data_IF_141493697209
#
_entry.id   IF_141493697209
#
_cell.length_a   1.000
_cell.length_b   1.000
_cell.length_c   1.000
_cell.angle_alpha   90.00
_cell.angle_beta   90.00
_cell.angle_gamma   90.00
#
_symmetry.space_group_name_H-M   'P 1'
#
loop_
_entity.id
_entity.type
_entity.pdbx_description
1 polymer ?
#
# COMPACT_ATOMS: atom_id res chain seq x y z
N UNK A 1 -12.20 -20.52 14.05
CA UNK A 1 -13.55 -20.50 13.78
C UNK A 1 -14.06 -19.03 14.71
N UNK A 2 -13.72 -18.94 16.29
CA UNK A 2 -13.95 -17.41 16.43
C UNK A 2 -13.88 -16.03 16.22
N UNK A 3 -12.73 -15.82 15.16
CA UNK A 3 -12.62 -14.72 14.08
C UNK A 3 -13.15 -14.33 13.20
N UNK A 4 -13.34 -15.80 12.47
CA UNK A 4 -14.02 -16.04 11.34
C UNK A 4 -15.88 -15.45 12.03
N UNK A 5 -16.22 -16.19 12.62
CA UNK A 5 -17.58 -15.59 13.56
C UNK A 5 -17.95 -14.35 13.74
N UNK A 6 -16.97 -13.95 14.73
CA UNK A 6 -17.37 -12.71 15.07
C UNK A 6 -17.05 -11.51 13.74
N UNK A 7 -16.56 -11.65 12.73
CA UNK A 7 -16.23 -10.96 11.23
C UNK A 7 -17.55 -10.73 10.58
N UNK A 8 -17.91 -12.09 10.33
CA UNK A 8 -19.36 -12.67 10.07
C UNK A 8 -20.38 -11.43 10.30
N UNK A 9 -20.46 -11.70 11.95
CA UNK A 9 -21.35 -11.27 13.14
C UNK A 9 -21.54 -9.73 12.22
N UNK A 10 -19.88 -8.93 12.34
CA UNK A 10 -19.82 -7.69 12.28
C UNK A 10 -20.32 -7.15 10.94
N UNK A 11 -20.22 -8.15 9.77
CA UNK A 11 -20.77 -7.73 8.65
C UNK A 11 -22.06 -7.93 8.26
N UNK A 12 -22.87 -8.74 9.34
CA UNK A 12 -24.13 -8.92 9.25
C UNK A 12 -24.82 -7.52 9.88
N UNK A 13 -24.33 -7.69 11.16
CA UNK A 13 -24.82 -5.98 11.75
C UNK A 13 -24.81 -4.86 10.44
N UNK A 14 -23.73 -4.99 10.15
CA UNK A 14 -23.64 -3.39 9.23
C UNK A 14 -24.42 -3.53 8.00
N UNK A 15 -24.96 -4.91 7.38
CA UNK A 15 -25.83 -4.50 6.42
C UNK A 15 -27.69 -4.76 7.26
N UNK A 16 -27.38 -4.63 8.40
CA UNK A 16 -28.94 -4.38 9.01
C UNK A 16 -28.86 -3.53 9.18
N UNK A 17 -27.89 -2.25 9.21
CA UNK A 17 -27.61 -0.72 9.85
C UNK A 17 -28.39 -0.04 8.42
N UNK A 18 -29.13 1.03 8.15
CA UNK A 18 -29.10 1.73 7.51
C UNK A 18 -28.16 2.59 7.16
N UNK A 19 -27.58 3.10 6.12
CA UNK A 19 -26.71 3.80 5.80
C UNK A 19 -25.13 3.35 6.78
N UNK A 20 -24.81 2.17 6.66
CA UNK A 20 -24.04 1.94 7.54
C UNK A 20 -23.04 2.48 6.75
N UNK A 21 -21.47 2.53 7.06
CA UNK A 21 -20.35 3.22 6.62
C UNK A 21 -19.87 1.97 5.59
N UNK A 22 -20.27 0.94 5.55
CA UNK A 22 -19.92 -0.26 4.81
C UNK A 22 -20.98 -0.02 3.38
N UNK A 23 -22.10 -0.10 3.77
CA UNK A 23 -23.21 -0.04 2.61
C UNK A 23 -22.68 1.85 2.21
N UNK A 24 -22.53 2.58 2.54
CA UNK A 24 -22.50 4.07 1.96
C UNK A 24 -20.93 4.16 1.01
N UNK A 25 -20.22 3.13 1.46
CA UNK A 25 -18.97 3.08 0.77
C UNK A 25 -19.13 1.94 -0.79
N UNK A 26 -20.08 0.93 -0.58
CA UNK A 26 -20.45 0.46 -1.68
C UNK A 26 -21.05 1.35 -3.00
N UNK A 27 -21.98 2.17 -2.31
CA UNK A 27 -22.91 3.01 -3.14
C UNK A 27 -21.98 4.07 -3.76
N UNK A 28 -21.13 4.14 -2.97
CA UNK A 28 -20.18 5.06 -3.60
C UNK A 28 -19.42 4.80 -4.24
N UNK A 29 -18.84 3.28 -4.18
CA UNK A 29 -17.80 2.94 -5.34
C UNK A 29 -18.55 2.52 -6.74
N UNK A 30 -20.10 1.98 -6.43
CA UNK A 30 -20.74 1.98 -8.06
C UNK A 30 -21.13 3.63 -8.40
N UNK A 31 -21.14 4.62 -7.96
CA UNK A 31 -21.16 5.91 -8.31
C UNK A 31 -20.47 6.35 -8.88
N UNK A 32 -18.48 6.19 -8.09
CA UNK A 32 -17.37 6.22 -8.57
C UNK A 32 -17.07 5.44 -10.16
N UNK A 33 -17.54 4.00 -9.82
CA UNK A 33 -17.26 2.87 -11.23
C UNK A 33 -18.32 4.43 -12.67
N UNK A 34 -19.73 4.48 -12.35
CA UNK A 34 -20.22 5.24 -12.91
C UNK A 34 -19.63 6.53 -13.72
N UNK A 35 -18.77 7.03 -12.71
CA UNK A 35 -17.99 8.55 -13.38
C UNK A 35 -17.07 8.54 -13.98
N UNK A 36 -16.48 7.61 -13.60
CA UNK A 36 -15.06 7.14 -14.68
C UNK A 36 -15.03 6.74 -16.03
N UNK A 37 -16.74 5.88 -16.17
CA UNK A 37 -17.03 5.90 -17.74
C UNK A 37 -17.53 6.91 -18.56
N UNK A 38 -17.72 7.98 -17.39
CA UNK A 38 -17.94 8.92 -18.28
C UNK A 38 -16.46 10.13 -18.11
N UNK A 39 -15.10 9.47 -17.54
CA UNK A 39 -14.06 10.07 -17.79
C UNK A 39 -14.16 11.08 -16.56
N UNK A 40 -15.00 11.56 -15.92
CA UNK A 40 -15.18 12.53 -14.63
C UNK A 40 -14.25 12.43 -13.24
N UNK A 41 -13.14 12.60 -13.57
CA UNK A 41 -12.28 12.31 -12.63
C UNK A 41 -12.48 13.04 -10.99
N UNK A 42 -13.69 13.68 -10.47
CA UNK A 42 -13.72 14.69 -9.58
C UNK A 42 -13.91 14.12 -7.82
N UNK A 43 -14.05 12.90 -7.91
CA UNK A 43 -13.80 11.83 -6.92
C UNK A 43 -12.64 11.23 -6.67
N UNK A 44 -12.82 10.88 -5.46
CA UNK A 44 -11.66 9.99 -4.75
C UNK A 44 -10.90 9.29 -5.50
N UNK A 45 -11.76 8.40 -5.92
CA UNK A 45 -11.36 7.11 -7.03
C UNK A 45 -11.04 7.39 -8.33
N UNK A 46 -11.54 8.38 -8.85
CA UNK A 46 -11.20 8.94 -10.51
C UNK A 46 -10.05 9.58 -10.06
N UNK A 47 -9.70 10.29 -9.33
CA UNK A 47 -8.35 10.96 -9.16
C UNK A 47 -7.13 10.20 -9.13
N UNK A 48 -7.18 8.97 -7.80
CA UNK A 48 -6.43 8.02 -7.95
C UNK A 48 -6.27 7.35 -9.24
N UNK A 49 -7.16 6.86 -10.01
CA UNK A 49 -7.32 6.13 -11.14
C UNK A 49 -6.42 7.04 -12.21
N UNK A 50 -6.76 8.54 -12.42
CA UNK A 50 -6.00 9.35 -13.30
C UNK A 50 -4.57 9.14 -13.11
N UNK A 51 -3.75 9.34 -11.23
CA UNK A 51 -2.88 9.66 -11.06
C UNK A 51 -1.87 8.05 -11.31
N UNK A 52 -2.61 6.72 -11.40
CA UNK A 52 -2.05 5.72 -11.54
C UNK A 52 -2.08 5.70 -12.77
N UNK A 53 -2.82 6.00 -14.56
CA UNK A 53 -2.86 6.46 -15.67
C UNK A 53 -1.52 7.01 -15.69
N UNK A 54 -1.01 8.03 -15.33
CA UNK A 54 -0.34 9.14 -15.21
C UNK A 54 0.83 8.30 -15.15
N UNK A 55 0.99 7.37 -13.57
CA UNK A 55 2.56 6.95 -13.53
C UNK A 55 3.10 5.74 -14.71
N UNK A 56 1.41 5.26 -15.02
CA UNK A 56 1.79 4.29 -16.32
C UNK A 56 2.27 4.88 -17.94
N UNK A 57 2.03 6.17 -17.82
CA UNK A 57 2.42 6.72 -18.96
C UNK A 57 3.79 6.82 -19.06
N UNK A 58 4.42 7.86 -17.24
CA UNK A 58 5.27 8.23 -16.84
C UNK A 58 6.47 6.62 -17.41
N UNK A 59 6.22 6.01 -16.38
CA UNK A 59 7.20 4.52 -16.60
C UNK A 59 7.20 4.24 -18.17
N UNK A 60 6.20 3.77 -18.75
CA UNK A 60 6.51 4.11 -20.72
C UNK A 60 7.44 4.40 -21.14
N UNK A 61 7.54 5.69 -20.67
CA UNK A 61 8.88 7.03 -21.16
C UNK A 61 10.02 6.54 -20.65
N UNK A 62 10.03 6.14 -19.15
CA UNK A 62 11.06 5.93 -18.63
C UNK A 62 10.72 4.38 -17.51
N UNK A 63 11.35 3.78 -18.40
CA UNK A 63 11.17 2.23 -18.01
C UNK A 63 11.96 1.80 -16.59
N UNK A 64 13.09 2.43 -16.99
CA UNK A 64 14.42 1.72 -16.20
C UNK A 64 14.67 2.37 -14.45
N UNK A 65 14.81 3.74 -14.74
CA UNK A 65 15.16 4.57 -13.55
C UNK A 65 13.83 5.76 -13.25
N UNK A 66 13.10 5.70 -13.95
CA UNK A 66 11.56 6.65 -14.02
C UNK A 66 12.36 7.78 -14.03
N UNK A 67 11.17 8.91 -13.47
CA UNK A 67 11.50 10.42 -14.13
C UNK A 67 11.73 10.72 -12.24
N UNK A 68 12.12 10.41 -11.33
CA UNK A 68 12.15 11.03 -10.10
C UNK A 68 11.00 11.18 -9.35
N UNK A 69 11.19 11.87 -8.01
CA UNK A 69 10.28 12.15 -7.36
C UNK A 69 9.63 13.73 -8.06
N UNK A 70 10.44 14.45 -8.40
CA UNK A 70 10.57 15.72 -8.78
C UNK A 70 9.24 15.57 -10.26
N UNK A 71 10.42 14.50 -10.85
CA UNK A 71 9.30 14.50 -12.39
C UNK A 71 8.21 13.84 -12.32
N UNK A 72 7.59 13.56 -11.11
CA UNK A 72 5.98 13.14 -10.43
C UNK A 72 5.18 14.22 -10.49
N UNK A 73 5.90 15.37 -9.62
CA UNK A 73 5.50 16.48 -9.37
C UNK A 73 4.98 17.18 -10.28
N UNK A 74 5.96 17.78 -10.84
CA UNK A 74 5.93 18.13 -12.71
C UNK A 74 4.51 17.42 -13.31
N UNK A 75 4.68 16.32 -13.39
CA UNK A 75 3.35 15.81 -14.05
C UNK A 75 1.86 15.86 -13.79
N UNK A 76 2.03 15.34 -12.52
CA UNK A 76 0.86 15.78 -11.64
C UNK A 76 0.13 17.26 -11.44
N UNK A 77 1.39 18.60 -11.73
CA UNK A 77 1.19 19.98 -11.71
C UNK A 77 0.52 20.16 -12.99
N UNK A 78 0.96 19.84 -14.19
CA UNK A 78 0.58 19.57 -15.82
C UNK A 78 -0.92 19.26 -15.37
N UNK A 79 -1.14 17.95 -15.52
CA UNK A 79 -2.70 17.44 -14.62
C UNK A 79 -3.79 18.75 -13.98
N UNK A 80 -3.10 19.22 -13.19
CA UNK A 80 -3.60 20.26 -12.68
C UNK A 80 -4.12 21.74 -13.26
N UNK A 81 -2.66 21.89 -13.81
CA UNK A 81 -3.05 23.11 -14.94
C UNK A 81 -4.38 23.10 -16.01
N UNK A 82 -4.39 21.72 -16.37
CA UNK A 82 -5.19 21.14 -17.22
C UNK A 82 -6.70 20.79 -16.84
N UNK A 83 -6.79 21.37 -15.43
CA UNK A 83 -7.78 21.12 -14.55
C UNK A 83 -8.62 19.74 -15.06
N UNK A 84 -7.60 18.85 -14.69
CA UNK A 84 -8.12 17.27 -14.93
C UNK A 84 -7.66 16.74 -13.76
N UNK A 85 -7.19 17.59 -12.82
CA UNK A 85 -7.18 17.14 -11.16
C UNK A 85 -7.65 18.47 -10.26
N UNK A 86 -8.41 18.57 -9.32
CA UNK A 86 -8.43 19.33 -8.21
C UNK A 86 -7.80 19.96 -7.44
N UNK A 87 -6.63 19.87 -7.61
CA UNK A 87 -5.11 19.72 -6.74
C UNK A 87 -4.01 19.16 -7.44
N UNK A 88 -3.13 19.78 -7.02
CA UNK A 88 -1.60 19.07 -7.54
C UNK A 88 -1.28 17.94 -6.28
N UNK A 89 -1.08 16.33 -6.76
CA UNK A 89 -0.30 15.82 -5.90
C UNK A 89 1.19 15.56 -6.03
N UNK A 90 1.64 15.63 -5.02
CA UNK A 90 3.04 15.02 -4.60
C UNK A 90 3.39 13.34 -4.89
N UNK A 91 2.16 12.89 -4.67
CA UNK A 91 2.40 11.16 -4.99
C UNK A 91 1.23 10.56 -5.42
N UNK A 92 1.06 9.48 -5.70
CA UNK A 92 0.23 8.70 -6.11
C UNK A 92 -1.00 7.86 -5.54
N UNK A 93 -0.91 8.31 -4.06
CA UNK A 93 -1.60 7.08 -3.23
C UNK A 93 -1.84 5.73 -3.88
N UNK A 94 -0.41 5.07 -4.30
CA UNK A 94 -0.45 3.74 -4.20
C UNK A 94 1.37 3.61 -4.48
N UNK A 95 1.37 2.63 -3.40
CA UNK A 95 3.24 2.77 -3.32
C UNK A 95 3.97 1.89 -5.03
N UNK A 96 3.62 0.65 -5.07
CA UNK A 96 3.81 0.65 -6.63
C UNK A 96 3.74 1.45 -7.65
N UNK A 97 2.05 2.35 -8.13
CA UNK A 97 2.61 3.35 -9.12
C UNK A 97 3.23 3.75 -8.75
N UNK A 98 3.29 4.91 -7.49
CA UNK A 98 4.94 5.52 -7.91
C UNK A 98 6.29 5.09 -7.67
N UNK A 99 6.84 4.17 -6.99
CA UNK A 99 7.88 3.51 -7.53
C UNK A 99 8.03 3.46 -8.66
N UNK A 100 6.81 2.92 -9.41
CA UNK A 100 7.25 2.29 -11.21
C UNK A 100 7.44 4.02 -11.95
N UNK A 101 6.52 4.89 -11.46
CA UNK A 101 6.94 6.27 -12.42
C UNK A 101 8.06 6.80 -11.41
N UNK A 102 8.71 7.02 -10.01
CA UNK A 102 9.71 7.79 -9.49
C UNK A 102 11.19 6.95 -10.31
N UNK A 103 11.00 5.44 -9.28
CA UNK A 103 12.15 5.08 -10.39
C UNK A 103 12.32 3.73 -10.82
N UNK A 104 10.96 3.78 -11.99
CA UNK A 104 10.91 2.73 -12.96
C UNK A 104 11.48 1.05 -12.14
N UNK A 105 11.88 0.30 -12.93
CA UNK A 105 12.03 -1.44 -12.84
C UNK A 105 12.66 -1.38 -11.26
N UNK A 106 13.80 -0.35 -11.55
CA UNK A 106 14.87 -0.35 -10.35
C UNK A 106 14.03 -0.31 -9.23
N UNK A 107 13.17 0.67 -9.09
CA UNK A 107 12.37 0.79 -8.04
C UNK A 107 11.22 0.00 -7.94
N UNK A 108 10.42 -0.48 -8.39
CA UNK A 108 9.75 -1.52 -8.38
C UNK A 108 10.57 -3.50 -7.76
N UNK A 109 11.59 -3.03 -8.62
CA UNK A 109 12.40 -4.78 -7.25
C UNK A 109 13.35 -4.04 -6.44
N UNK A 110 13.40 -2.52 -5.90
CA UNK A 110 14.10 -2.82 -4.96
C UNK A 110 13.00 -2.48 -3.89
N UNK A 111 11.16 -2.26 -3.83
CA UNK A 111 10.30 -2.09 -3.31
C UNK A 111 9.68 -3.48 -2.95
N UNK A 112 9.81 -4.50 -3.96
CA UNK A 112 8.88 -6.20 -3.94
C UNK A 112 10.43 -6.57 -3.61
N UNK A 113 11.39 -6.35 -3.61
CA UNK A 113 12.61 -7.31 -2.72
C UNK A 113 12.78 -6.82 -1.32
N UNK A 114 12.66 -6.25 -1.14
CA UNK A 114 12.37 -5.42 0.26
C UNK A 114 11.23 -5.98 1.02
N UNK A 115 10.12 -6.19 0.74
CA UNK A 115 8.63 -7.05 1.38
C UNK A 115 8.88 -8.55 0.83
N UNK A 116 9.53 -9.17 -0.04
CA UNK A 116 9.73 -10.47 0.08
C UNK A 116 11.00 -10.63 0.65
N UNK A 117 12.08 -10.22 0.95
CA UNK A 117 12.99 -10.82 1.97
C UNK A 117 12.03 -10.45 3.44
N UNK A 118 11.48 -9.48 4.28
CA UNK A 118 11.06 -9.79 5.00
C UNK A 118 9.80 -11.05 5.10
N UNK A 119 8.91 -10.94 4.40
CA UNK A 119 8.51 -11.83 3.84
C UNK A 119 8.79 -13.55 4.24
N UNK A 120 10.10 -13.56 3.30
CA UNK A 120 10.71 -14.75 3.34
C UNK A 120 11.35 -15.41 4.95
N UNK A 121 11.54 -14.23 4.97
CA UNK A 121 12.30 -14.42 6.54
C UNK A 121 11.42 -14.63 7.63
N UNK A 122 10.29 -13.70 8.32
CA UNK A 122 9.41 -14.78 8.98
C UNK A 122 8.41 -15.56 8.65
N UNK A 123 8.00 -15.92 7.17
CA UNK A 123 7.28 -17.17 6.46
C UNK A 123 8.33 -17.96 7.48
N UNK A 124 9.69 -17.89 7.18
CA UNK A 124 10.49 -19.48 7.81
C UNK A 124 10.29 -20.13 9.16
N UNK A 125 9.80 -18.39 10.04
CA UNK A 125 9.99 -18.99 11.61
C UNK A 125 8.87 -19.29 11.45
N UNK A 126 8.08 -18.99 11.22
CA UNK A 126 6.10 -18.82 11.58
C UNK A 126 5.93 -19.91 11.89
N UNK A 127 6.29 -21.41 11.89
CA UNK A 127 5.84 -22.65 12.53
C UNK A 127 7.69 -23.44 13.25
N UNK A 128 8.18 -22.32 13.72
CA UNK A 128 9.56 -22.92 14.81
C UNK A 128 8.83 -23.18 16.17
N UNK A 129 9.46 -24.04 16.92
CA UNK A 129 9.44 -24.95 17.69
C UNK A 129 9.09 -24.00 19.55
N UNK A 130 10.18 -23.15 19.36
CA UNK A 130 10.13 -21.99 20.36
C UNK A 130 8.86 -20.95 19.83
N UNK A 131 8.35 -21.05 20.93
CA UNK A 131 7.42 -20.00 21.26
C UNK A 131 7.29 -18.17 21.16
N UNK A 132 8.64 -17.71 21.33
CA UNK A 132 9.05 -16.76 21.58
C UNK A 132 9.50 -16.47 19.48
N UNK A 133 10.01 -17.38 19.06
CA UNK A 133 10.18 -16.92 18.04
C UNK A 133 9.37 -17.24 17.19
N UNK A 134 8.45 -17.79 17.31
CA UNK A 134 6.98 -17.98 16.41
C UNK A 134 6.18 -16.82 16.53
N UNK A 135 6.36 -16.52 17.79
CA UNK A 135 5.15 -14.94 18.05
C UNK A 135 5.71 -14.10 17.14
N UNK A 136 6.86 -13.60 17.71
CA UNK A 136 7.89 -12.43 16.79
C UNK A 136 7.75 -12.77 15.22
N UNK A 137 7.57 -13.97 15.01
CA UNK A 137 7.63 -14.29 13.12
C UNK A 137 5.88 -13.79 12.98
N UNK A 138 5.08 -14.27 13.58
CA UNK A 138 3.60 -13.89 13.48
C UNK A 138 3.49 -12.30 13.46
N UNK A 139 4.19 -12.01 14.24
CA UNK A 139 3.81 -10.49 14.13
C UNK A 139 4.53 -9.68 13.40
N UNK A 140 5.96 -10.10 13.17
CA UNK A 140 6.31 -9.52 11.89
C UNK A 140 6.32 -9.53 10.81
N UNK A 141 5.36 -10.89 10.34
CA UNK A 141 4.61 -11.42 8.88
C UNK A 141 3.30 -10.47 8.86
N UNK A 142 2.41 -10.12 10.18
CA UNK A 142 1.26 -9.45 10.47
C UNK A 142 1.41 -7.86 9.97
N UNK A 143 2.76 -6.95 10.43
CA UNK A 143 3.52 -5.76 10.00
C UNK A 143 3.69 -5.75 9.01
N UNK A 144 4.49 -6.35 8.42
CA UNK A 144 5.03 -6.50 6.92
C UNK A 144 4.15 -6.70 6.21
N UNK A 145 2.64 -7.26 5.93
CA UNK A 145 1.56 -7.44 5.20
C UNK A 145 0.56 -6.17 5.33
N UNK A 146 0.60 -5.53 6.51
CA UNK A 146 -0.26 -4.33 6.88
C UNK A 146 0.40 -3.42 5.99
N UNK A 147 1.84 -2.89 6.25
CA UNK A 147 2.48 -1.98 5.53
C UNK A 147 2.62 -2.25 3.97
N UNK A 148 2.16 -3.32 3.30
CA UNK A 148 2.08 -3.56 1.72
C UNK A 148 0.42 -3.12 1.57
N UNK A 149 -0.42 -3.84 1.93
CA UNK A 149 -1.87 -3.39 1.79
C UNK A 149 -1.73 -2.13 1.87
N UNK A 150 -2.07 -1.48 3.41
CA UNK A 150 -2.13 -0.03 3.48
C UNK A 150 -1.47 0.74 2.41
N UNK A 151 -0.17 0.21 1.67
CA UNK A 151 0.87 1.01 0.63
C UNK A 151 -0.24 0.99 -0.51
N UNK A 152 -0.77 0.19 -0.64
CA UNK A 152 -1.51 -0.06 -2.22
C UNK A 152 -3.38 0.77 -1.81
N UNK A 153 -3.36 1.87 -0.67
CA UNK A 153 -4.55 2.88 -0.66
C UNK A 153 -3.61 4.29 -0.57
N UNK A 154 -2.47 4.12 0.13
CA UNK A 154 -1.94 5.54 0.52
C UNK A 154 -0.19 5.12 0.42
N UNK A 155 0.36 5.95 0.26
CA UNK A 155 1.98 5.66 0.12
C UNK A 155 2.40 6.15 1.23
N UNK A 156 2.37 5.15 2.05
CA UNK A 156 2.86 5.41 3.50
C UNK A 156 4.19 5.53 3.82
N UNK A 157 4.60 4.81 2.95
CA UNK A 157 6.27 5.40 2.96
C UNK A 157 7.24 6.09 2.14
N UNK A 158 6.31 6.90 1.61
CA UNK A 158 6.26 8.12 1.31
C UNK A 158 7.02 9.13 2.19
N UNK A 159 6.47 9.06 3.39
CA UNK A 159 6.33 9.80 4.60
C UNK A 159 7.92 9.51 5.26
N UNK A 160 8.66 9.96 5.68
CA UNK A 160 10.03 9.61 6.27
C UNK A 160 10.34 9.25 7.59
N UNK A 161 9.08 9.69 8.25
CA UNK A 161 8.82 8.70 9.41
C UNK A 161 8.29 7.70 9.13
N UNK A 162 7.65 6.83 8.72
CA UNK A 162 6.36 6.36 8.33
C UNK A 162 7.91 5.43 7.65
N UNK A 163 8.49 5.29 7.13
CA UNK A 163 10.26 4.21 5.98
C UNK A 163 10.50 4.60 7.62
N UNK A 164 11.69 5.19 8.22
CA UNK A 164 12.13 4.97 9.65
C UNK A 164 11.64 4.03 10.16
N UNK A 165 10.29 4.42 10.80
CA UNK A 165 9.31 2.87 11.63
C UNK A 165 9.02 1.75 11.04
N UNK A 166 9.06 1.80 9.69
CA UNK A 166 9.07 0.62 8.78
C UNK A 166 10.01 -0.40 9.16
N UNK A 167 11.59 0.29 8.58
CA UNK A 167 12.72 -0.45 8.83
C UNK A 167 13.17 -0.64 9.96
N UNK A 168 13.25 0.11 11.22
CA UNK A 168 12.97 0.40 12.56
C UNK A 168 12.67 -0.92 13.42
N UNK A 169 11.31 -1.01 12.99
CA UNK A 169 10.55 -2.32 13.45
C UNK A 169 10.94 -3.35 12.80
N UNK A 170 10.87 -3.47 11.79
CA UNK A 170 11.31 -5.01 10.77
C UNK A 170 12.69 -5.05 11.24
N UNK A 171 13.58 -4.51 11.62
CA UNK A 171 15.06 -4.89 11.76
C UNK A 171 15.13 -4.97 13.25
N UNK A 172 14.30 -4.37 14.29
CA UNK A 172 14.77 -4.82 15.43
C UNK A 172 13.46 -6.26 15.71
N UNK A 173 12.63 -6.91 14.97
CA UNK A 173 12.16 -7.96 14.83
C UNK A 173 12.74 -9.47 14.78
N UNK A 174 13.58 -8.66 13.60
CA UNK A 174 14.47 -9.79 12.74
C UNK A 174 15.54 -10.18 13.92
N UNK A 175 16.11 -8.95 15.07
CA UNK A 175 17.01 -9.03 15.53
C UNK A 175 17.04 -9.89 16.65
N UNK A 176 15.47 -9.43 17.30
CA UNK A 176 14.83 -10.22 18.06
C UNK A 176 14.80 -11.66 17.60
N UNK A 177 14.65 -12.20 17.01
CA UNK A 177 14.73 -13.51 16.11
C UNK A 177 15.81 -14.06 16.08
N UNK A 178 17.09 -13.72 15.83
CA UNK A 178 17.94 -13.84 15.56
C UNK A 178 18.97 -14.42 17.13
N UNK A 179 18.42 -13.25 17.99
CA UNK A 179 19.20 -14.04 19.04
C UNK A 179 18.43 -15.02 20.22
N UNK A 180 16.97 -14.81 19.73
CA UNK A 180 16.72 -16.26 20.28
C UNK A 180 16.86 -17.22 19.85
N UNK A 181 17.37 -17.60 18.51
CA UNK A 181 17.92 -19.07 17.42
C UNK A 181 18.78 -19.48 17.97
N UNK A 182 20.27 -18.18 18.46
CA UNK A 182 21.63 -18.15 19.13
C UNK A 182 21.09 -19.03 20.82
N UNK A 183 20.14 -18.88 21.52
CA UNK A 183 19.87 -19.12 22.63
C UNK A 183 19.10 -20.69 23.07
N UNK A 184 18.87 -20.93 21.61
CA UNK A 184 17.75 -22.12 21.91
C UNK A 184 18.52 -23.33 21.06
#
# INVERSE_FOLDING_TARGET
YLILSMFIIFLSINALIPNSPIFNRFSQFKNDYQSIQVKEYKNSTGIRLLLWKNSLALFQTHPIMGVGIYGIEQSNDKLFAEKKLPQSFQHQHNIVFHEMAAHGLLGLLGLMGTFTAALCFFGKHWFHQNSNIRTLSCSGLAFVIYHFCAGMTEHYLFFVDNTYLFYLITASLISLILVELKSS
#
